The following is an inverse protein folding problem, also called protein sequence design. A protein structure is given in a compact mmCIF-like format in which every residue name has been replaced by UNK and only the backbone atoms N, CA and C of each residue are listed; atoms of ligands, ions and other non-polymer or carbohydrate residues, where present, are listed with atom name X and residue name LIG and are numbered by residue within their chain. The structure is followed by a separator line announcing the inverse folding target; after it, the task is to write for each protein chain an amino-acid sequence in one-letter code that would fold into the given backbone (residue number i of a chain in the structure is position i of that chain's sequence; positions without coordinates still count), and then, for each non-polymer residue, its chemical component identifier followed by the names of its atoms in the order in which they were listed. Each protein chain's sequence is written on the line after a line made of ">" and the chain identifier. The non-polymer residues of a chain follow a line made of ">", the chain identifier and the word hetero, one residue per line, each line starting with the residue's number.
data_IF_745132527271
#
_entry.id   IF_745132527271
#
_cell.length_a   1.000
_cell.length_b   1.000
_cell.length_c   1.000
_cell.angle_alpha   90.00
_cell.angle_beta   90.00
_cell.angle_gamma   90.00
#
_symmetry.space_group_name_H-M   'P 1'
#
loop_
_entity.id
_entity.type
_entity.pdbx_description
1 polymer ?
#
# COMPACT_ATOMS: atom_id res chain seq x y z
N UNK A 1 5.89 -13.60 -3.68
CA UNK A 1 4.67 -12.38 -3.62
C UNK A 1 5.29 -11.62 -2.90
N UNK A 2 5.90 -10.27 -3.09
CA UNK A 2 6.23 -9.54 -2.11
C UNK A 2 5.33 -8.41 -1.91
N UNK A 3 5.66 -7.89 -0.75
CA UNK A 3 4.90 -6.50 -0.29
C UNK A 3 5.86 -5.19 -0.60
N UNK A 4 5.15 -3.98 -1.15
CA UNK A 4 5.56 -2.70 -1.54
C UNK A 4 4.93 -1.55 -1.15
N UNK A 5 5.75 -0.59 -0.31
CA UNK A 5 5.23 0.70 0.16
C UNK A 5 5.27 1.33 -1.30
N UNK A 6 4.23 2.15 -1.80
CA UNK A 6 3.96 2.36 -2.58
C UNK A 6 3.96 4.20 -2.17
N UNK A 7 4.11 5.11 -2.85
CA UNK A 7 4.08 6.44 -2.36
C UNK A 7 3.95 7.38 -3.71
N UNK A 8 3.16 8.38 -4.13
CA UNK A 8 3.38 9.85 -4.39
C UNK A 8 2.84 10.92 -3.29
N UNK A 9 4.17 11.86 -4.02
CA UNK A 9 4.03 12.95 -3.21
C UNK A 9 4.06 13.79 -3.73
N UNK A 10 3.12 15.27 -3.47
CA UNK A 10 2.79 16.31 -4.33
C UNK A 10 1.57 17.04 -3.22
N UNK A 11 1.25 17.65 -4.03
CA UNK A 11 -0.07 18.56 -3.52
C UNK A 11 -0.64 17.68 -2.53
N UNK A 12 -0.92 16.35 -2.83
CA UNK A 12 -1.64 15.09 -2.02
C UNK A 12 -0.54 14.45 -1.58
N UNK A 13 -0.28 13.53 -0.45
CA UNK A 13 0.40 12.55 -0.07
C UNK A 13 -0.37 11.39 -0.54
N UNK A 14 -0.19 9.96 -1.49
CA UNK A 14 -0.71 8.83 -1.32
C UNK A 14 -0.33 7.83 -1.17
N UNK A 15 -0.22 7.01 -0.13
CA UNK A 15 0.58 5.79 -0.11
C UNK A 15 -0.29 4.49 0.15
N UNK A 16 0.15 4.01 -0.29
CA UNK A 16 -0.67 2.34 -0.45
C UNK A 16 0.33 1.29 -0.07
N UNK A 17 0.21 0.36 0.97
CA UNK A 17 0.76 -0.81 0.48
C UNK A 17 0.06 -2.33 -0.81
N UNK A 18 1.24 -2.47 -1.27
CA UNK A 18 0.45 -3.72 -2.47
C UNK A 18 1.10 -4.92 -2.24
N UNK A 19 0.48 -5.81 -2.49
CA UNK A 19 1.12 -7.12 -2.46
C UNK A 19 1.35 -7.24 -3.74
N UNK A 20 2.39 -7.78 -4.53
CA UNK A 20 2.82 -7.89 -5.97
C UNK A 20 4.00 -8.94 -5.94
N UNK A 21 3.92 -9.62 -7.81
CA UNK A 21 5.08 -10.42 -7.56
C UNK A 21 6.97 -9.10 -7.93
N UNK A 22 6.60 -8.45 -8.48
CA UNK A 22 7.52 -7.45 -8.16
C UNK A 22 7.11 -6.08 -8.22
N UNK A 23 8.24 -4.80 -8.60
CA UNK A 23 8.01 -3.92 -8.08
C UNK A 23 7.03 -2.95 -9.07
N UNK A 24 6.77 -2.95 -10.17
CA UNK A 24 6.32 -2.62 -11.50
C UNK A 24 5.32 -3.07 -11.58
N UNK A 25 4.54 -4.17 -11.48
CA UNK A 25 3.74 -4.92 -10.58
C UNK A 25 2.87 -4.08 -9.82
N UNK A 26 3.34 -3.81 -8.59
CA UNK A 26 2.97 -2.66 -7.11
C UNK A 26 2.68 -1.42 -8.05
N UNK A 27 3.38 -0.36 -8.52
CA UNK A 27 3.37 0.47 -9.01
C UNK A 27 2.35 0.78 -10.31
N UNK A 28 2.28 -0.21 -11.51
CA UNK A 28 1.22 0.09 -11.91
C UNK A 28 -0.16 -0.38 -11.20
N UNK A 29 -0.52 -1.02 -10.24
CA UNK A 29 -1.68 -1.21 -9.56
C UNK A 29 -1.68 -0.04 -9.22
N UNK A 30 -0.76 0.68 -8.39
CA UNK A 30 -0.81 1.99 -7.69
C UNK A 30 -1.00 3.15 -8.85
N UNK A 31 -1.00 3.20 -9.97
CA UNK A 31 -1.11 4.23 -11.10
C UNK A 31 -2.67 3.70 -11.12
N UNK A 32 -2.52 2.81 -11.93
CA UNK A 32 -4.68 2.69 -12.06
C UNK A 32 -5.74 2.82 -11.16
N UNK A 33 -5.04 2.43 -10.21
CA UNK A 33 -6.23 2.53 -8.64
C UNK A 33 -6.37 4.45 -8.30
N UNK A 34 -5.38 4.85 -8.33
CA UNK A 34 -5.15 6.36 -8.43
C UNK A 34 -5.85 6.86 -9.28
N UNK A 35 -5.34 6.67 -10.51
CA UNK A 35 -6.10 7.43 -12.16
C UNK A 35 -7.93 6.78 -11.93
N UNK A 36 -8.05 5.90 -11.55
CA UNK A 36 -9.66 5.89 -11.41
C UNK A 36 -10.29 6.80 -10.54
N UNK A 37 -9.50 7.00 -9.40
CA UNK A 37 -10.39 7.73 -8.55
C UNK A 37 -9.91 8.92 -8.62
N UNK A 38 -9.00 9.81 -9.74
CA UNK A 38 -9.38 11.22 -10.26
C UNK A 38 -8.21 11.68 -9.79
N UNK A 39 -7.19 11.08 -8.86
CA UNK A 39 -5.99 11.04 -7.92
C UNK A 39 -4.84 11.90 -8.93
N UNK A 40 -4.22 13.01 -9.41
CA UNK A 40 -3.15 13.37 -9.90
C UNK A 40 -1.62 12.59 -9.10
N UNK A 41 -0.83 12.52 -9.78
CA UNK A 41 0.57 11.60 -9.30
C UNK A 41 1.60 12.31 -10.02
N UNK A 42 2.38 12.94 -8.88
CA UNK A 42 3.74 13.46 -9.28
C UNK A 42 4.92 12.41 -8.88
N UNK A 43 5.81 12.76 -8.71
CA UNK A 43 6.46 12.28 -7.96
C UNK A 43 6.44 10.57 -7.15
N UNK A 44 6.60 9.27 -8.17
CA UNK A 44 6.61 7.97 -7.34
C UNK A 44 7.94 7.09 -6.90
N UNK A 45 7.36 7.20 -5.53
CA UNK A 45 8.40 6.13 -4.64
C UNK A 45 8.10 4.40 -4.75
N UNK A 46 9.08 4.06 -4.44
CA UNK A 46 9.04 2.32 -4.00
C UNK A 46 9.37 1.52 -3.31
N UNK A 47 9.03 1.09 -2.56
CA UNK A 47 10.17 0.47 -1.59
C UNK A 47 9.39 -0.74 -1.23
N UNK A 48 10.37 -2.00 -0.83
CA UNK A 48 9.99 -3.66 -0.97
C UNK A 48 9.86 -3.31 0.90
N UNK A 49 8.96 -4.06 1.38
CA UNK A 49 8.56 -3.98 2.82
C UNK A 49 8.82 -5.46 3.25
N UNK A 50 9.15 -5.64 4.23
CA UNK A 50 9.02 -7.01 5.09
C UNK A 50 8.03 -8.02 5.30
N UNK A 51 7.55 -8.86 5.44
CA UNK A 51 6.07 -9.53 5.89
C UNK A 51 5.48 -9.25 7.02
N UNK A 52 6.77 -9.28 8.35
CA UNK A 52 6.49 -8.81 9.27
C UNK A 52 6.85 -7.32 10.09
N UNK A 53 6.81 -6.33 8.77
CA UNK A 53 7.28 -5.17 9.06
C UNK A 53 5.68 -4.89 9.71
N UNK A 54 5.59 -3.54 10.76
CA UNK A 54 4.35 -3.19 11.20
C UNK A 54 3.63 -2.03 10.54
N UNK A 55 2.46 -2.13 10.44
CA UNK A 55 1.88 -0.46 9.54
C UNK A 55 1.10 -0.14 11.25
N UNK A 56 0.80 1.06 11.52
CA UNK A 56 -0.23 1.34 12.48
C UNK A 56 -1.38 1.81 11.44
N UNK A 57 -2.48 1.02 12.29
CA UNK A 57 -4.00 0.55 11.55
C UNK A 57 -4.73 1.76 12.58
N UNK A 58 -4.68 2.07 13.42
CA UNK A 58 -5.78 2.46 14.00
C UNK A 58 -4.86 3.51 15.57
N UNK A 59 -5.54 4.68 15.31
CA UNK A 59 -4.87 5.64 16.37
C UNK A 59 -5.90 6.19 17.85
N UNK A 60 -7.11 5.33 17.35
CA UNK A 60 -8.07 5.97 18.58
C UNK A 60 -7.85 5.18 20.48
N UNK A 61 -7.36 6.35 21.07
CA UNK A 61 -6.60 5.87 22.44
C UNK A 61 -5.33 5.60 22.20
N UNK A 62 -4.97 3.98 22.12
CA UNK A 62 -3.90 3.80 21.48
C UNK A 62 -3.23 3.19 20.53
N UNK A 63 -2.20 3.54 19.55
CA UNK A 63 -1.83 3.05 18.68
C UNK A 63 -1.86 1.20 18.11
N UNK A 64 -2.48 0.84 17.45
CA UNK A 64 -2.87 -0.74 16.95
C UNK A 64 -1.46 -0.77 15.70
N UNK A 65 -1.04 -1.55 16.09
CA UNK A 65 -0.03 -2.18 14.98
C UNK A 65 -0.12 -3.54 14.21
N UNK A 66 -0.41 -4.01 12.90
CA UNK A 66 -0.61 -5.11 12.78
C UNK A 66 0.71 -5.33 11.26
N UNK A 67 1.38 -6.38 10.97
CA UNK A 67 2.37 -6.76 10.41
C UNK A 67 1.39 -6.96 9.05
N UNK A 68 2.05 -6.75 7.73
CA UNK A 68 1.81 -6.75 6.16
C UNK A 68 1.18 -7.88 6.06
N UNK A 69 1.49 -8.93 6.55
CA UNK A 69 1.31 -10.19 6.43
C UNK A 69 -0.32 -10.53 6.89
N UNK A 70 -0.40 -9.64 8.51
CA UNK A 70 -1.78 -10.32 8.93
C UNK A 70 -2.85 -9.53 8.46
N UNK A 71 -2.38 -8.11 8.11
CA UNK A 71 -3.30 -7.83 7.12
C UNK A 71 -3.81 -8.16 5.59
N UNK A 72 -2.89 -8.32 4.94
CA UNK A 72 -3.23 -9.18 3.43
C UNK A 72 -3.62 -10.67 4.35
N UNK A 73 -3.92 -11.21 4.90
CA UNK A 73 -4.57 -12.61 5.33
C UNK A 73 -5.76 -12.08 5.69
N UNK A 74 -6.34 -11.12 6.15
CA UNK A 74 -7.37 -10.63 6.56
C UNK A 74 -8.29 -10.27 5.18
N UNK A 75 -7.96 -10.33 4.38
CA UNK A 75 -8.52 -10.20 2.99
C UNK A 75 -9.56 -11.14 2.15
N UNK A 76 -10.35 -11.14 1.69
CA UNK A 76 -11.70 -11.86 1.08
C UNK A 76 -11.28 -12.74 -0.28
N UNK A 77 -10.08 -11.61 -0.89
CA UNK A 77 -9.43 -12.02 -1.95
C UNK A 77 -8.07 -11.58 -1.73
N UNK A 78 -7.44 -12.77 -2.39
CA UNK A 78 -5.99 -13.22 -2.09
C UNK A 78 -5.39 -13.09 -3.63
N UNK A 79 -5.85 -12.03 -4.72
CA UNK A 79 -5.37 -12.07 -6.08
C UNK A 79 -4.31 -11.06 -6.02
N UNK A 80 -3.20 -10.69 -6.81
CA UNK A 80 -1.99 -10.16 -6.98
C UNK A 80 -2.03 -9.80 -8.15
N UNK A 81 -1.56 -8.45 -9.03
CA UNK A 81 -1.39 -7.40 -7.50
C UNK A 81 -2.68 -6.75 -6.86
N UNK A 82 -2.61 -6.76 -5.44
CA UNK A 82 -3.53 -6.15 -5.10
C UNK A 82 -3.24 -5.05 -3.73
N UNK A 83 -3.78 -4.01 -3.38
CA UNK A 83 -3.68 -3.06 -2.41
C UNK A 83 -4.41 -3.19 -1.33
N UNK A 84 -2.86 -3.78 -0.39
CA UNK A 84 -3.10 -4.67 1.14
C UNK A 84 -4.02 -3.57 2.35
N UNK A 85 -3.33 -2.13 1.87
CA UNK A 85 -4.14 -1.22 2.54
C UNK A 85 -3.05 0.33 2.02
N UNK A 86 -4.71 1.16 2.19
CA UNK A 86 -3.96 2.66 2.41
C UNK A 86 -3.70 3.69 3.12
N UNK A 87 -2.71 4.13 3.24
CA UNK A 87 -2.39 4.97 4.49
C UNK A 87 -2.67 6.35 4.10
N UNK A 88 -3.16 6.89 5.53
CA UNK A 88 -3.54 8.58 5.39
C UNK A 88 -2.06 8.66 6.17
N UNK A 89 -1.87 9.72 5.67
CA UNK A 89 -0.73 11.17 5.95
C UNK A 89 -1.12 12.34 6.28
#
# INVERSE_FOLDING_TARGET
>A
MEFYKVASEGLSTNIKVIAASDKHQAVGCFVMENQKAGFELEEISVRQMKRDEKIEVECIGFPIYKTVEELFKEQKCLYIPWVVTNLEN
#
